data_IF_963431811319
#
_entry.id   IF_963431811319
#
_cell.length_a   1.000
_cell.length_b   1.000
_cell.length_c   1.000
_cell.angle_alpha   90.00
_cell.angle_beta   90.00
_cell.angle_gamma   90.00
#
_symmetry.space_group_name_H-M   'P 1'
#
loop_
_entity.id
_entity.type
_entity.pdbx_description
1 polymer ?
#
# COMPACT_ATOMS: atom_id res chain seq x y z
N UNK A 1 -3.11 -16.85 -8.51
CA UNK A 1 -4.58 -16.44 -8.61
C UNK A 1 -4.90 -16.85 -9.97
N UNK A 2 -5.98 -16.53 -10.71
CA UNK A 2 -6.67 -16.64 -11.89
C UNK A 2 -6.17 -15.86 -13.01
N UNK A 3 -6.39 -16.00 -14.10
CA UNK A 3 -5.80 -15.00 -15.48
C UNK A 3 -7.26 -13.62 -15.07
N UNK A 4 -8.24 -14.02 -15.05
CA UNK A 4 -9.18 -12.85 -14.85
C UNK A 4 -8.84 -11.92 -13.85
N UNK A 5 -8.44 -12.45 -12.36
CA UNK A 5 -7.95 -11.69 -11.47
C UNK A 5 -7.22 -10.96 -11.78
N UNK A 6 -6.24 -11.20 -12.51
CA UNK A 6 -4.97 -10.69 -12.77
C UNK A 6 -4.63 -9.05 -13.91
N UNK A 7 -6.02 -9.73 -14.76
CA UNK A 7 -6.41 -8.90 -15.65
C UNK A 7 -6.64 -7.36 -14.98
N UNK A 8 -8.12 -7.83 -14.11
CA UNK A 8 -8.36 -6.81 -13.69
C UNK A 8 -7.76 -6.09 -12.30
N UNK A 9 -6.96 -6.55 -12.03
CA UNK A 9 -5.27 -5.95 -10.94
C UNK A 9 -5.18 -4.98 -11.99
N UNK A 10 -4.33 -5.54 -13.14
CA UNK A 10 -3.64 -4.81 -14.02
C UNK A 10 -4.20 -3.58 -14.50
N UNK A 11 -5.79 -4.04 -14.98
CA UNK A 11 -6.67 -2.98 -15.69
C UNK A 11 -6.80 -1.88 -14.62
N UNK A 12 -7.67 -2.11 -13.12
CA UNK A 12 -7.16 -1.36 -12.67
C UNK A 12 -6.08 -0.49 -11.71
N UNK A 13 -4.96 -1.06 -11.93
CA UNK A 13 -3.52 -0.59 -11.08
C UNK A 13 -3.16 0.73 -12.48
N UNK A 14 -3.33 -0.10 -13.60
CA UNK A 14 -2.88 1.07 -15.19
C UNK A 14 -3.99 2.10 -14.47
N UNK A 15 -5.02 1.99 -14.42
CA UNK A 15 -6.16 2.94 -14.52
C UNK A 15 -5.92 4.15 -13.72
N UNK A 16 -5.14 3.40 -12.08
CA UNK A 16 -5.19 4.41 -11.25
C UNK A 16 -3.46 5.54 -11.01
N UNK A 17 -2.60 4.60 -11.89
CA UNK A 17 -1.57 5.50 -12.29
C UNK A 17 -2.13 6.58 -13.54
N UNK A 18 -3.15 6.36 -14.79
CA UNK A 18 -3.04 6.88 -15.42
C UNK A 18 -4.04 8.51 -14.86
N UNK A 19 -4.72 7.54 -14.05
CA UNK A 19 -5.35 9.05 -12.96
C UNK A 19 -5.03 10.02 -12.49
N UNK A 20 -3.47 9.67 -12.08
CA UNK A 20 -2.57 10.31 -11.54
C UNK A 20 -1.80 11.53 -12.58
N UNK A 21 -1.65 11.52 -13.92
CA UNK A 21 -1.56 12.42 -14.85
C UNK A 21 -2.50 13.01 -15.51
N UNK A 22 -3.97 12.95 -15.00
CA UNK A 22 -4.72 13.21 -16.02
C UNK A 22 -5.15 15.01 -15.31
N UNK A 23 -4.34 15.52 -14.52
CA UNK A 23 -4.09 16.99 -15.02
C UNK A 23 -3.68 17.48 -16.18
N UNK A 24 -2.58 16.91 -16.81
CA UNK A 24 -2.47 17.03 -18.06
C UNK A 24 -3.69 17.91 -19.40
N UNK A 25 -4.49 16.86 -18.79
CA UNK A 25 -5.67 17.03 -19.88
C UNK A 25 -6.53 18.23 -18.97
N UNK A 26 -6.76 18.09 -18.31
CA UNK A 26 -7.94 19.14 -17.48
C UNK A 26 -7.25 19.36 -16.29
N UNK A 27 -6.65 20.81 -16.42
CA UNK A 27 -5.66 21.05 -14.64
C UNK A 27 -6.86 21.25 -13.54
N UNK A 28 -7.90 21.88 -14.18
CA UNK A 28 -9.02 22.07 -13.55
C UNK A 28 -9.81 21.04 -12.45
N UNK A 29 -9.33 19.85 -12.62
CA UNK A 29 -9.95 18.66 -12.09
C UNK A 29 -9.06 17.76 -11.64
N UNK A 30 -7.88 18.59 -11.00
CA UNK A 30 -6.18 18.32 -10.45
C UNK A 30 -6.38 17.14 -9.56
N UNK A 31 -7.42 17.85 -8.56
CA UNK A 31 -7.39 17.55 -7.24
C UNK A 31 -8.31 16.11 -7.08
N UNK A 32 -9.30 16.38 -7.61
CA UNK A 32 -10.10 14.96 -7.79
C UNK A 32 -9.49 13.65 -8.62
N UNK A 33 -9.07 14.16 -9.64
CA UNK A 33 -8.48 12.54 -10.26
C UNK A 33 -7.22 12.73 -9.31
N UNK A 34 -6.37 13.12 -8.42
CA UNK A 34 -5.46 12.42 -7.40
C UNK A 34 -6.42 11.95 -6.44
N UNK A 35 -7.52 12.27 -6.06
CA UNK A 35 -7.76 10.77 -5.41
C UNK A 35 -8.26 9.94 -5.55
N UNK A 36 -8.95 9.47 -6.94
CA UNK A 36 -9.20 8.59 -7.68
C UNK A 36 -8.14 7.63 -8.02
N UNK A 37 -7.19 8.20 -8.38
CA UNK A 37 -5.42 7.20 -8.18
C UNK A 37 -5.36 6.37 -6.59
N UNK A 38 -5.98 7.56 -5.83
CA UNK A 38 -5.32 6.84 -4.23
C UNK A 38 -6.46 5.58 -4.34
N UNK A 39 -7.87 5.80 -4.85
CA UNK A 39 -8.60 4.73 -4.35
C UNK A 39 -8.17 3.48 -5.11
N UNK A 40 -8.27 3.62 -6.52
CA UNK A 40 -8.03 2.97 -7.52
C UNK A 40 -6.82 1.84 -7.19
N UNK A 41 -6.23 2.50 -6.66
CA UNK A 41 -4.64 1.41 -6.13
C UNK A 41 -4.80 0.61 -4.81
N UNK A 42 -4.74 1.59 -3.97
CA UNK A 42 -4.92 1.10 -2.52
C UNK A 42 -5.81 0.24 -2.05
N UNK A 43 -7.54 1.52 -2.35
CA UNK A 43 -8.32 0.12 -1.61
C UNK A 43 -9.25 -0.42 -2.66
N UNK A 44 -9.35 -0.39 -3.94
CA UNK A 44 -9.57 -1.56 -4.76
C UNK A 44 -9.03 -2.25 -4.95
N UNK A 45 -7.55 -2.12 -5.56
CA UNK A 45 -6.86 -3.29 -5.92
C UNK A 45 -6.07 -3.77 -4.74
N UNK A 46 -5.55 -3.05 -3.58
CA UNK A 46 -5.14 -2.93 -2.43
C UNK A 46 -5.88 -4.19 -1.63
N UNK A 47 -7.04 -3.48 -1.43
CA UNK A 47 -8.02 -3.73 -0.28
C UNK A 47 -8.66 -5.04 -0.93
N UNK A 48 -8.55 -5.49 -2.19
CA UNK A 48 -9.32 -6.65 -2.72
C UNK A 48 -8.66 -7.70 -2.73
N UNK A 49 -7.50 -7.88 -3.10
CA UNK A 49 -5.98 -8.18 -3.03
C UNK A 49 -5.73 -8.73 -1.46
N UNK A 50 -6.00 -7.95 -0.43
CA UNK A 50 -5.78 -8.28 0.94
C UNK A 50 -6.72 -8.87 1.42
N UNK A 51 -8.06 -8.62 0.89
CA UNK A 51 -9.48 -9.48 0.84
C UNK A 51 -9.03 -11.27 0.73
N UNK A 52 -8.55 -11.08 -0.57
CA UNK A 52 -7.87 -12.64 -0.78
C UNK A 52 -7.39 -13.49 -0.76
N UNK A 53 -6.55 -12.52 0.19
CA UNK A 53 -5.08 -13.42 0.81
C UNK A 53 -5.37 -14.05 2.11
N UNK A 54 -6.39 -13.04 2.95
CA UNK A 54 -6.81 -13.30 4.33
C UNK A 54 -7.54 -14.07 4.44
N UNK A 55 -8.55 -14.84 3.27
CA UNK A 55 -9.52 -15.76 2.83
C UNK A 55 -8.65 -17.31 2.57
N UNK A 56 -7.33 -17.00 2.11
CA UNK A 56 -6.41 -17.73 1.87
C UNK A 56 -7.34 -19.14 0.64
N UNK A 57 -7.87 -18.73 0.00
CA UNK A 57 -8.74 -19.74 -0.90
C UNK A 57 -8.10 -19.34 -2.02
N UNK A 58 -8.40 -20.31 -3.13
CA UNK A 58 -7.40 -20.54 -4.38
C UNK A 58 -8.82 -19.25 -5.51
N UNK A 59 -10.35 -18.87 -4.85
CA UNK A 59 -10.95 -18.01 -5.44
C UNK A 59 -11.03 -16.85 -4.70
N UNK A 60 -11.46 -15.62 -5.68
CA UNK A 60 -12.16 -14.61 -4.81
C UNK A 60 -13.53 -14.76 -4.05
N UNK A 61 -14.00 -15.64 -4.54
CA UNK A 61 -15.48 -15.84 -3.75
C UNK A 61 -16.19 -15.01 -3.62
N UNK A 62 -17.20 -15.04 -3.19
CA UNK A 62 -18.25 -13.67 -3.52
C UNK A 62 -18.10 -12.48 -2.38
N UNK A 63 -17.61 -12.80 -1.40
CA UNK A 63 -17.10 -11.27 -0.89
C UNK A 63 -16.21 -10.63 -1.37
N UNK A 64 -15.15 -10.97 -1.99
CA UNK A 64 -14.02 -10.24 -2.07
C UNK A 64 -14.49 -9.96 -3.46
N UNK A 65 -15.72 -10.25 -4.62
CA UNK A 65 -16.15 -9.88 -5.54
C UNK A 65 -16.74 -8.73 -5.18
N UNK A 66 -17.92 -8.36 -4.29
CA UNK A 66 -18.59 -7.35 -3.60
C UNK A 66 -17.67 -6.84 -2.95
N UNK A 67 -16.56 -6.43 -2.32
CA UNK A 67 -15.84 -5.71 -1.60
C UNK A 67 -15.19 -5.03 -3.19
N UNK A 68 -14.94 -6.01 -3.70
CA UNK A 68 -14.19 -4.59 -5.36
C UNK A 68 -15.38 -3.67 -5.68
N UNK A 69 -16.30 -4.61 -6.13
CA UNK A 69 -17.56 -3.93 -6.82
C UNK A 69 -18.00 -2.23 -6.04
N UNK A 70 -18.37 -2.41 -4.47
CA UNK A 70 -18.45 -1.32 -3.37
C UNK A 70 -17.52 -0.55 -3.76
N UNK A 71 -16.56 -1.25 -3.42
CA UNK A 71 -15.07 -0.10 -3.90
C UNK A 71 -14.89 0.76 -4.55
N UNK A 72 -14.75 -0.10 -6.01
CA UNK A 72 -14.90 0.47 -7.13
C UNK A 72 -16.31 1.58 -7.32
N UNK A 73 -17.56 1.40 -6.44
CA UNK A 73 -18.71 2.33 -6.43
C UNK A 73 -17.94 3.29 -5.55
N UNK A 74 -17.48 3.06 -4.18
CA UNK A 74 -17.36 3.93 -3.40
C UNK A 74 -15.99 5.34 -4.18
N UNK A 75 -14.96 4.58 -4.97
CA UNK A 75 -14.23 5.49 -5.25
C UNK A 75 -14.70 6.55 -6.45
N UNK A 76 -15.95 5.87 -7.34
CA UNK A 76 -16.43 6.49 -7.98
C UNK A 76 -17.50 7.84 -7.50
N UNK A 77 -18.50 7.52 -6.34
CA UNK A 77 -18.90 8.54 -5.70
C UNK A 77 -18.28 9.42 -4.69
N UNK A 78 -17.23 9.09 -4.05
CA UNK A 78 -15.91 10.13 -3.93
C UNK A 78 -15.30 10.99 -4.95
N UNK A 79 -15.34 10.57 -5.99
CA UNK A 79 -14.93 11.31 -7.05
C UNK A 79 -15.88 12.47 -7.52
N UNK A 80 -16.96 11.96 -7.49
CA UNK A 80 -18.17 12.58 -7.69
C UNK A 80 -18.62 13.79 -6.41
N UNK A 81 -18.03 13.80 -5.55
CA UNK A 81 -18.64 13.95 -4.30
C UNK A 81 -19.64 14.01 -4.10
N UNK A 82 -20.39 12.66 -3.93
CA UNK A 82 -21.54 12.05 -3.86
C UNK A 82 -21.36 11.75 -2.19
N UNK A 83 -21.35 12.97 -1.00
CA UNK A 83 -20.85 12.23 0.08
C UNK A 83 -21.72 11.21 1.16
N UNK A 84 -23.06 11.01 1.09
CA UNK A 84 -23.69 10.36 1.39
C UNK A 84 -23.87 8.68 0.78
N UNK A 85 -24.00 8.89 -0.36
CA UNK A 85 -23.39 7.61 -1.11
C UNK A 85 -22.43 7.12 -0.76
N UNK A 86 -21.15 7.81 -0.60
CA UNK A 86 -19.43 7.47 -0.25
C UNK A 86 -19.39 6.84 1.17
N UNK A 87 -20.59 7.41 1.79
CA UNK A 87 -20.48 7.38 3.27
C UNK A 87 -21.29 5.54 3.07
N UNK A 88 -22.54 5.64 2.74
CA UNK A 88 -23.47 4.07 2.86
C UNK A 88 -22.67 2.77 2.16
N UNK A 89 -21.08 3.27 0.74
CA UNK A 89 -20.53 2.38 0.50
C UNK A 89 -19.55 2.23 1.38
N UNK A 90 -19.02 3.16 2.26
CA UNK A 90 -17.79 3.05 3.24
C UNK A 90 -18.30 2.12 4.26
N UNK A 91 -19.29 2.19 4.76
CA UNK A 91 -19.40 1.09 5.67
C UNK A 91 -20.09 -0.15 5.19
N UNK A 92 -20.21 -0.30 3.95
CA UNK A 92 -20.83 -1.42 3.60
C UNK A 92 -19.43 -2.39 3.29
N UNK A 93 -18.60 -1.65 2.49
CA UNK A 93 -17.22 -2.02 2.88
C UNK A 93 -16.34 -2.25 4.49
N UNK A 94 -16.59 -1.38 5.19
CA UNK A 94 -16.35 -2.24 6.84
C UNK A 94 -16.81 -3.03 7.12
N UNK A 95 -18.28 -3.29 6.62
CA UNK A 95 -18.43 -4.87 7.44
C UNK A 95 -18.43 -6.08 6.60
N UNK A 96 -17.68 -5.67 5.33
CA UNK A 96 -17.20 -6.80 4.54
C UNK A 96 -16.30 -7.19 4.85
N UNK A 97 -15.04 -6.18 5.36
CA UNK A 97 -14.03 -6.72 6.20
C UNK A 97 -13.51 -7.17 7.13
N UNK A 98 -14.55 -6.89 8.24
CA UNK A 98 -14.91 -7.28 9.28
C UNK A 98 -15.34 -8.73 8.98
N UNK A 99 -16.34 -8.78 8.36
CA UNK A 99 -16.82 -10.61 8.38
C UNK A 99 -15.54 -11.39 7.97
N UNK A 100 -14.88 -10.36 6.83
CA UNK A 100 -13.59 -11.74 6.48
C UNK A 100 -12.46 -11.46 8.29
N UNK A 101 -12.35 -10.47 8.52
CA UNK A 101 -11.55 -10.25 10.06
C UNK A 101 -11.93 -11.59 10.59
N UNK A 102 -13.21 -11.58 11.12
CA UNK A 102 -13.63 -12.23 12.10
C UNK A 102 -13.88 -13.51 11.96
N UNK A 103 -13.70 -14.13 10.54
CA UNK A 103 -13.94 -14.93 10.43
C UNK A 103 -12.63 -15.98 10.27
N UNK A 104 -11.60 -15.26 10.04
CA UNK A 104 -10.00 -15.55 9.80
C UNK A 104 -9.54 -15.52 11.43
N UNK A 105 -9.69 -14.36 12.13
CA UNK A 105 -9.17 -13.83 13.39
C UNK A 105 -9.93 -13.70 14.46
N UNK A 106 -9.85 -13.29 15.70
CA UNK A 106 -10.92 -13.47 16.80
C UNK A 106 -11.11 -11.79 16.93
N UNK A 107 -12.64 -11.44 17.06
CA UNK A 107 -13.00 -9.66 17.04
C UNK A 107 -12.14 -8.86 17.86
N UNK A 108 -11.16 -9.32 18.51
CA UNK A 108 -10.10 -8.67 19.34
C UNK A 108 -9.53 -9.25 19.32
N UNK A 109 -8.08 -8.45 19.16
CA UNK A 109 -6.32 -9.16 18.47
C UNK A 109 -6.08 -9.07 19.53
N UNK A 110 -6.14 -10.26 20.62
CA UNK A 110 -5.23 -10.98 21.16
C UNK A 110 -4.17 -11.55 21.03
N UNK A 111 -3.78 -11.91 19.56
CA UNK A 111 -2.67 -12.43 18.71
C UNK A 111 -1.59 -11.56 18.86
N UNK A 112 -2.02 -10.14 18.72
CA UNK A 112 -0.56 -9.06 18.67
C UNK A 112 0.18 -9.38 19.97
N UNK A 113 -0.27 -9.21 21.24
CA UNK A 113 0.42 -10.04 22.02
C UNK A 113 1.36 -10.75 22.62
N UNK A 114 0.85 -11.97 21.99
CA UNK A 114 1.31 -13.03 22.19
C UNK A 114 2.71 -12.87 21.24
N UNK A 115 3.99 -13.10 22.35
CA UNK A 115 5.54 -13.17 22.01
C UNK A 115 5.56 -14.23 20.90
N UNK A 116 5.17 -15.41 21.23
CA UNK A 116 5.32 -16.78 20.04
C UNK A 116 4.74 -16.72 18.93
N UNK A 117 3.36 -15.82 18.70
CA UNK A 117 2.87 -15.94 17.31
C UNK A 117 3.74 -15.50 16.17
N UNK A 118 2.80 -16.15 15.18
CA UNK A 118 3.11 -15.91 13.69
C UNK A 118 2.98 -14.49 13.36
N UNK A 119 4.31 -13.99 13.39
CA UNK A 119 4.48 -12.60 12.70
C UNK A 119 4.12 -12.25 11.49
N UNK A 120 4.12 -12.83 10.26
CA UNK A 120 3.27 -12.97 9.33
C UNK A 120 1.87 -12.62 9.55
N UNK A 121 1.39 -13.58 10.59
CA UNK A 121 0.12 -13.59 10.69
C UNK A 121 -0.78 -12.24 11.38
N UNK A 122 0.35 -11.83 11.88
CA UNK A 122 0.28 -10.70 13.12
C UNK A 122 0.02 -9.16 12.40
N UNK A 123 0.85 -9.36 11.11
CA UNK A 123 1.13 -8.17 10.24
C UNK A 123 -0.98 -8.56 9.12
N UNK A 124 -0.79 -9.54 8.67
CA UNK A 124 -1.80 -10.00 8.10
C UNK A 124 -3.59 -9.38 8.92
N UNK A 125 -3.54 -9.37 10.72
CA UNK A 125 -4.53 -9.09 11.04
C UNK A 125 -4.69 -7.53 11.07
N UNK A 126 -3.50 -7.31 11.65
CA UNK A 126 -3.19 -5.84 11.63
C UNK A 126 -3.74 -4.94 10.28
N UNK A 127 -3.01 -5.35 9.39
CA UNK A 127 -3.98 -4.81 7.57
C UNK A 127 -5.24 -5.06 7.92
N UNK A 128 -5.99 -5.82 7.86
CA UNK A 128 -7.15 -6.07 7.65
C UNK A 128 -7.77 -4.91 9.22
N UNK A 129 -7.58 -5.26 9.94
CA UNK A 129 -8.27 -4.25 11.27
C UNK A 129 -7.94 -2.49 10.85
N UNK A 130 -6.46 -2.40 10.26
CA UNK A 130 -6.36 -0.78 9.57
C UNK A 130 -7.09 -0.64 8.61
N UNK A 131 -7.57 -1.71 8.01
CA UNK A 131 -8.70 -1.22 6.97
C UNK A 131 -9.83 -0.66 7.20
N UNK A 132 -10.29 -1.93 8.00
CA UNK A 132 -11.33 -1.48 8.82
C UNK A 132 -11.66 -0.55 9.71
N UNK A 133 -10.94 -0.08 10.03
CA UNK A 133 -10.58 1.04 11.11
C UNK A 133 -10.60 2.56 10.45
N UNK A 134 -9.60 1.95 9.04
CA UNK A 134 -9.62 3.43 8.18
C UNK A 134 -11.19 3.58 7.61
N UNK A 135 -11.30 2.44 7.07
CA UNK A 135 -13.06 2.79 6.46
C UNK A 135 -14.05 3.45 7.24
N UNK A 136 -14.16 3.01 8.54
CA UNK A 136 -14.51 3.71 9.47
C UNK A 136 -14.38 5.46 9.94
N UNK A 137 -13.24 5.64 10.31
CA UNK A 137 -12.33 6.72 10.04
C UNK A 137 -13.02 7.62 8.78
N UNK A 138 -12.79 7.48 7.99
CA UNK A 138 -13.08 8.03 6.85
C UNK A 138 -15.19 8.42 6.51
N UNK A 139 -15.60 7.27 6.87
CA UNK A 139 -17.28 7.25 7.05
C UNK A 139 -17.18 8.78 7.75
N UNK A 140 -16.92 8.60 8.80
CA UNK A 140 -17.05 9.96 9.90
C UNK A 140 -16.25 11.20 9.14
N UNK A 141 -15.39 10.90 8.65
CA UNK A 141 -14.72 12.19 8.16
C UNK A 141 -15.43 12.93 6.93
N UNK A 142 -15.99 12.38 5.95
CA UNK A 142 -16.88 12.59 5.27
C UNK A 142 -18.30 13.21 6.01
N UNK A 143 -18.67 12.40 6.60
CA UNK A 143 -19.87 12.83 7.79
C UNK A 143 -19.55 14.20 8.58
N UNK A 144 -18.40 14.79 8.80
CA UNK A 144 -18.01 15.46 9.45
C UNK A 144 -18.24 16.71 8.67
N UNK A 145 -17.65 16.39 7.49
CA UNK A 145 -17.30 17.65 6.41
C UNK A 145 -18.65 18.21 5.29
N UNK A 146 -19.19 17.12 5.74
CA UNK A 146 -21.02 17.42 5.08
C UNK A 146 -22.04 17.79 5.57
N UNK A 147 -22.07 17.60 6.99
CA UNK A 147 -23.27 17.67 7.82
C UNK A 147 -22.67 18.40 9.29
N UNK A 148 -21.72 17.05 10.09
CA UNK A 148 -21.89 17.55 11.29
C UNK A 148 -20.71 18.60 11.70
N UNK A 149 -19.55 19.44 10.89
CA UNK A 149 -18.50 20.04 11.04
C UNK A 149 -18.02 20.69 12.47
N UNK A 150 -17.66 19.31 12.85
CA UNK A 150 -17.12 19.00 14.49
C UNK A 150 -16.00 19.54 14.75
N UNK A 151 -15.49 18.83 13.62
CA UNK A 151 -13.72 19.17 13.65
C UNK A 151 -13.28 20.75 12.64
N UNK A 152 -13.40 21.46 13.15
CA UNK A 152 -12.95 22.42 12.06
C UNK A 152 -11.33 22.86 12.46
N UNK A 153 -10.57 21.45 11.96
CA UNK A 153 -9.16 21.57 11.36
C UNK A 153 -9.24 21.21 10.02
N UNK A 154 -7.96 21.96 9.33
CA UNK A 154 -7.67 22.13 7.55
C UNK A 154 -6.87 20.39 7.89
N UNK A 155 -6.46 19.70 8.61
CA UNK A 155 -5.77 18.14 9.07
C UNK A 155 -6.65 17.48 9.51
N UNK A 156 -8.13 17.56 9.66
CA UNK A 156 -8.96 16.49 9.53
C UNK A 156 -9.70 16.62 8.31
N UNK A 157 -9.18 16.30 7.28
CA UNK A 157 -9.68 16.98 5.85
C UNK A 157 -9.48 15.54 5.08
N UNK A 158 -10.43 15.41 4.53
CA UNK A 158 -10.85 14.29 3.64
C UNK A 158 -9.37 13.51 3.20
N UNK A 159 -8.52 14.42 2.61
CA UNK A 159 -6.98 13.65 2.14
C UNK A 159 -6.27 13.33 2.64
N UNK A 160 -6.10 13.88 3.80
CA UNK A 160 -5.48 13.29 5.12
C UNK A 160 -5.91 11.81 5.21
N UNK A 161 -7.37 11.51 5.56
CA UNK A 161 -7.97 10.44 5.74
C UNK A 161 -7.57 9.06 4.41
N UNK A 162 -7.33 9.78 3.44
CA UNK A 162 -6.85 8.69 2.22
C UNK A 162 -5.85 8.15 2.22
N UNK A 163 -4.69 9.05 2.80
CA UNK A 163 -3.65 8.59 2.89
C UNK A 163 -3.41 6.98 3.87
N UNK A 164 -4.48 7.06 4.69
CA UNK A 164 -4.99 6.00 5.81
C UNK A 164 -5.04 4.85 5.00
N UNK A 165 -5.44 4.20 3.17
CA UNK A 165 -5.77 3.33 2.28
C UNK A 165 -4.90 2.43 2.80
N UNK A 166 -3.57 3.56 1.93
CA UNK A 166 -1.90 2.77 1.83
C UNK A 166 -1.52 2.28 2.93
N UNK A 167 -1.96 2.61 4.32
CA UNK A 167 -0.97 1.48 5.13
C UNK A 167 -1.83 0.15 4.82
N UNK A 168 -2.82 -0.34 5.21
CA UNK A 168 -3.19 -1.77 5.24
C UNK A 168 -2.40 -2.65 3.61
N UNK A 169 -2.24 -2.06 2.72
CA UNK A 169 -1.61 -2.74 1.88
C UNK A 169 0.26 -2.55 1.75
N UNK A 170 0.81 -1.33 3.00
CA UNK A 170 1.87 -1.71 3.04
C UNK A 170 2.12 -2.69 4.48
N UNK A 171 1.31 -2.87 4.88
CA UNK A 171 1.44 -4.00 6.10
C UNK A 171 0.77 -5.65 5.71
N UNK A 172 -0.05 -5.59 4.34
CA UNK A 172 0.14 -6.69 3.50
C UNK A 172 1.48 -7.31 3.07
N UNK A 173 1.93 -6.01 2.43
CA UNK A 173 3.87 -6.32 2.00
C UNK A 173 4.35 -6.81 3.07
N UNK A 174 4.34 -6.65 4.18
CA UNK A 174 4.89 -6.83 5.43
C UNK A 174 4.67 -8.41 6.06
N UNK A 175 3.42 -8.71 5.46
CA UNK A 175 2.44 -10.42 5.83
C UNK A 175 3.84 -10.93 4.79
N UNK A 176 3.78 -10.47 3.03
CA UNK A 176 4.69 -10.92 2.49
C UNK A 176 6.09 -11.26 2.96
N UNK A 177 6.71 -10.20 3.52
CA UNK A 177 8.03 -10.63 3.71
C UNK A 177 8.14 -11.46 5.28
N UNK A 178 7.46 -11.52 6.30
CA UNK A 178 7.36 -12.61 7.18
C UNK A 178 7.16 -13.96 6.66
N UNK A 179 6.31 -14.26 5.66
CA UNK A 179 6.07 -15.06 5.47
C UNK A 179 7.26 -15.87 4.59
N UNK A 180 8.47 -15.44 3.68
CA UNK A 180 9.45 -15.80 3.17
C UNK A 180 10.87 -15.88 4.52
N UNK A 181 10.54 -15.58 5.68
CA UNK A 181 11.51 -15.63 6.85
C UNK A 181 10.68 -16.50 7.66
N UNK A 182 11.61 -17.67 7.98
CA UNK A 182 11.78 -18.41 9.01
C UNK A 182 11.09 -18.30 10.28
N UNK A 183 9.93 -19.46 10.94
CA UNK A 183 9.59 -18.68 12.07
C UNK A 183 10.99 -18.39 13.07
N UNK A 184 10.07 -17.67 14.14
CA UNK A 184 11.09 -16.99 15.41
C UNK A 184 11.43 -18.38 15.91
N UNK A 185 12.97 -18.60 15.86
CA UNK A 185 13.95 -19.12 16.76
C UNK A 185 14.76 -18.73 17.94
N UNK A 186 14.51 -18.68 18.83
CA UNK A 186 15.12 -18.28 20.05
C UNK A 186 14.89 -16.98 20.71
N UNK A 187 15.65 -16.24 21.46
CA UNK A 187 15.04 -15.19 22.32
C UNK A 187 15.10 -13.94 21.43
N UNK A 188 16.19 -14.07 21.04
CA UNK A 188 16.63 -12.52 20.07
C UNK A 188 15.57 -12.74 18.99
N UNK A 189 15.63 -13.45 18.16
CA UNK A 189 14.89 -13.34 17.13
C UNK A 189 13.35 -13.12 17.49
N UNK A 190 12.84 -13.75 18.47
CA UNK A 190 11.54 -13.58 18.53
C UNK A 190 11.17 -11.76 19.27
N UNK A 191 12.39 -11.21 19.60
CA UNK A 191 12.64 -9.87 20.59
C UNK A 191 12.75 -8.86 19.01
N UNK A 192 13.63 -9.40 17.62
CA UNK A 192 13.06 -8.39 16.54
C UNK A 192 12.45 -8.67 16.14
N UNK A 193 11.46 -9.66 16.21
CA UNK A 193 10.08 -10.21 15.29
C UNK A 193 8.73 -9.56 15.95
N UNK A 194 9.02 -9.43 17.25
CA UNK A 194 8.32 -8.66 17.98
C UNK A 194 8.69 -6.90 18.06
N UNK A 195 9.73 -6.18 18.13
CA UNK A 195 10.07 -5.54 17.90
C UNK A 195 9.64 -4.65 16.39
N UNK A 196 9.99 -5.42 15.71
CA UNK A 196 9.58 -4.76 13.74
C UNK A 196 7.70 -4.62 13.80
N UNK A 197 6.89 -5.10 14.17
CA UNK A 197 5.69 -5.60 14.50
C UNK A 197 5.23 -4.38 15.24
N UNK A 198 5.88 -4.32 16.35
CA UNK A 198 5.22 -3.02 17.54
C UNK A 198 5.48 -1.56 16.47
N UNK A 199 6.98 -1.44 16.38
CA UNK A 199 7.49 -0.07 16.11
C UNK A 199 7.14 -0.16 14.70
N UNK A 200 6.72 -0.80 13.57
CA UNK A 200 5.98 -0.47 12.43
C UNK A 200 4.48 -0.14 13.01
N UNK A 201 3.51 -0.51 13.68
CA UNK A 201 2.00 -0.62 14.08
C UNK A 201 2.07 0.85 14.72
N UNK A 202 2.93 0.85 15.60
CA UNK A 202 2.29 1.55 16.82
C UNK A 202 3.50 3.47 16.28
N UNK A 203 4.23 2.87 15.76
CA UNK A 203 5.17 4.28 14.56
C UNK A 203 4.12 4.98 13.63
N UNK A 204 3.49 4.02 12.95
CA UNK A 204 2.35 4.72 12.25
C UNK A 204 1.23 5.18 13.19
N UNK A 205 0.67 5.00 13.53
CA UNK A 205 -0.39 5.67 14.72
C UNK A 205 -0.03 6.96 15.32
N UNK A 206 1.26 6.37 16.07
CA UNK A 206 1.68 8.19 16.59
C UNK A 206 2.11 8.69 15.61
N UNK A 207 2.83 8.44 14.35
CA UNK A 207 2.88 9.28 13.13
C UNK A 207 1.81 10.19 13.25
N UNK A 208 0.55 9.00 12.64
CA UNK A 208 -0.37 10.26 12.72
C UNK A 208 -1.50 10.99 13.57
N UNK A 209 -1.46 10.45 14.48
CA UNK A 209 -1.27 12.13 15.63
C UNK A 209 -0.71 12.62 15.62
N UNK A 210 0.47 12.82 15.26
CA UNK A 210 1.11 14.29 15.64
C UNK A 210 0.88 15.12 14.56
N UNK A 211 0.97 14.47 13.19
CA UNK A 211 0.30 14.85 11.82
C UNK A 211 -0.64 15.47 12.43
N UNK A 212 -2.19 14.78 12.74
CA UNK A 212 -3.42 15.57 13.49
C UNK A 212 -3.15 16.72 13.99
N UNK A 213 -2.47 16.47 14.99
CA UNK A 213 -2.01 17.29 16.56
C UNK A 213 -1.39 18.22 16.00
N UNK A 214 -0.56 19.04 14.62
CA UNK A 214 0.46 19.31 13.77
C UNK A 214 1.75 19.56 14.12
N UNK A 215 2.15 18.37 15.01
CA UNK A 215 3.66 18.43 15.83
C UNK A 215 4.81 18.12 15.16
N UNK A 216 5.73 19.30 14.40
CA UNK A 216 6.61 18.76 13.63
C UNK A 216 7.56 17.71 13.90
N UNK A 217 7.96 18.13 15.00
CA UNK A 217 8.96 17.93 15.91
C UNK A 217 8.04 16.25 16.20
N UNK A 218 7.12 15.72 16.59
CA UNK A 218 6.70 14.73 16.73
C UNK A 218 6.68 13.87 15.42
N UNK A 219 6.41 14.58 14.47
CA UNK A 219 6.25 13.62 12.98
C UNK A 219 7.48 13.44 12.88
N UNK A 220 9.20 14.16 12.73
CA UNK A 220 10.38 14.08 12.66
C UNK A 220 10.82 12.84 13.30
N UNK A 221 10.56 12.63 14.91
CA UNK A 221 10.93 11.76 15.71
C UNK A 221 10.21 10.47 15.39
N UNK A 222 9.17 10.31 14.87
CA UNK A 222 8.17 9.23 14.22
C UNK A 222 8.60 8.60 13.05
N UNK A 223 9.00 9.78 12.35
CA UNK A 223 9.62 9.41 11.04
C UNK A 223 10.91 8.51 10.83
N UNK A 224 12.04 9.45 11.91
CA UNK A 224 13.32 8.60 12.23
C UNK A 224 12.74 7.01 12.76
N UNK A 225 12.24 6.83 13.91
CA UNK A 225 11.73 5.76 14.67
C UNK A 225 11.31 4.67 13.17
N UNK A 226 10.40 4.98 12.35
CA UNK A 226 9.96 4.05 11.42
C UNK A 226 11.18 3.95 10.30
N UNK A 227 11.92 4.75 9.99
CA UNK A 227 13.25 4.63 9.32
C UNK A 227 14.15 3.32 9.66
N UNK A 228 14.29 3.46 10.99
CA UNK A 228 15.30 2.30 11.39
C UNK A 228 14.61 1.04 11.51
N UNK A 229 13.08 1.21 11.75
CA UNK A 229 12.06 -0.15 11.75
C UNK A 229 12.07 -0.80 10.20
N UNK A 230 12.13 -0.07 9.68
CA UNK A 230 12.56 -0.25 8.23
C UNK A 230 13.78 -1.26 7.91
N UNK A 231 14.64 -0.68 8.61
CA UNK A 231 16.20 -1.12 8.52
C UNK A 231 16.31 -2.79 9.35
N UNK A 232 15.83 -2.47 10.32
CA UNK A 232 15.53 -3.99 11.02
C UNK A 232 14.77 -5.01 10.09
N UNK A 233 13.74 -4.56 9.12
CA UNK A 233 13.12 -5.71 8.85
C UNK A 233 13.84 -6.02 7.25
N UNK A 234 14.67 -4.79 6.69
CA UNK A 234 15.50 -5.11 6.00
C UNK A 234 16.44 -6.42 5.92
N UNK A 235 17.21 -5.85 7.31
CA UNK A 235 18.16 -6.39 8.12
C UNK A 235 17.67 -8.38 8.04
N UNK A 236 16.44 -7.98 8.63
CA UNK A 236 16.06 -9.44 9.25
C UNK A 236 15.69 -10.47 7.52
N UNK A 237 15.50 -10.15 6.73
CA UNK A 237 14.89 -10.18 5.40
C UNK A 237 15.86 -10.62 4.60
N UNK A 238 17.10 -9.97 4.61
CA UNK A 238 18.42 -10.38 4.22
C UNK A 238 19.06 -11.17 5.06
N UNK A 239 19.45 -11.20 6.23
CA UNK A 239 19.86 -12.84 6.64
C UNK A 239 19.22 -13.88 6.51
N UNK A 240 17.66 -13.67 6.85
CA UNK A 240 16.89 -14.83 7.04
C UNK A 240 15.81 -15.20 6.06
N UNK A 241 15.76 -14.64 5.17
CA UNK A 241 14.58 -14.43 4.17
C UNK A 241 15.17 -15.88 3.11
N UNK A 242 14.67 -16.59 2.56
CA UNK A 242 14.44 -17.55 1.86
C UNK A 242 15.03 -17.04 0.68
N UNK A 243 15.98 -17.86 0.16
CA UNK A 243 16.72 -17.49 -1.16
C UNK A 243 15.32 -17.68 -2.56
N UNK A 244 15.80 -16.69 -3.52
CA UNK A 244 14.99 -16.82 -4.30
C UNK A 244 14.11 -15.83 -5.03
N UNK A 245 13.44 -15.69 -5.78
CA UNK A 245 12.77 -14.51 -6.92
C UNK A 245 12.21 -13.54 -5.90
N UNK A 246 11.32 -14.32 -5.36
CA UNK A 246 10.39 -13.39 -4.13
C UNK A 246 10.92 -12.40 -3.54
N UNK A 247 12.30 -12.85 -2.55
CA UNK A 247 13.18 -11.62 -2.18
C UNK A 247 13.98 -11.03 -2.24
N UNK A 248 14.39 -10.79 -3.85
CA UNK A 248 14.76 -9.74 -4.17
C UNK A 248 13.56 -8.69 -4.82
N UNK A 249 12.81 -9.28 -5.18
CA UNK A 249 11.25 -8.61 -5.53
C UNK A 249 10.83 -7.16 -3.90
N UNK A 250 10.68 -8.28 -3.06
CA UNK A 250 10.61 -7.74 -1.65
C UNK A 250 11.93 -6.74 -1.04
N UNK A 251 13.20 -7.31 -1.56
CA UNK A 251 14.54 -6.16 -1.06
C UNK A 251 14.15 -4.86 -1.86
N UNK A 252 13.89 -5.30 -3.43
CA UNK A 252 13.69 -4.04 -3.63
C UNK A 252 12.40 -3.52 -3.71
N UNK A 253 11.34 -3.85 -3.01
CA UNK A 253 10.59 -3.09 -2.53
C UNK A 253 10.66 -2.39 -1.14
N UNK A 254 11.45 -2.86 -0.38
CA UNK A 254 12.05 -2.24 1.21
C UNK A 254 13.07 -1.21 0.21
N UNK A 255 14.16 -0.89 -0.69
CA UNK A 255 14.77 -0.14 -0.73
C UNK A 255 13.78 0.64 -1.17
N UNK A 256 12.14 0.65 -2.32
CA UNK A 256 11.36 1.86 -2.15
C UNK A 256 11.25 2.45 -1.38
N UNK A 257 10.82 1.57 -0.32
CA UNK A 257 10.46 2.04 1.25
C UNK A 257 11.20 3.04 2.02
N UNK A 258 12.38 2.62 2.05
CA UNK A 258 13.73 3.44 2.46
C UNK A 258 13.84 4.61 1.87
N UNK A 259 13.82 4.52 0.49
CA UNK A 259 13.63 5.73 -0.30
C UNK A 259 12.26 7.02 0.08
N UNK A 260 11.29 6.15 0.36
CA UNK A 260 10.12 7.05 1.06
C UNK A 260 10.60 7.30 1.95
N UNK A 261 11.15 6.57 2.79
CA UNK A 261 10.97 7.79 4.51
C UNK A 261 12.36 8.47 4.07
N UNK A 262 12.94 8.47 3.40
CA UNK A 262 14.09 9.55 3.69
C UNK A 262 13.65 10.48 2.37
N UNK A 263 12.79 10.39 1.73
CA UNK A 263 11.94 11.65 1.19
C UNK A 263 11.30 12.32 1.84
N UNK A 264 10.71 11.52 2.91
CA UNK A 264 9.51 12.28 3.64
C UNK A 264 10.29 12.85 5.02
N UNK A 265 11.21 11.88 5.30
CA UNK A 265 12.14 12.83 6.52
C UNK A 265 13.16 14.53 6.19
N UNK A 266 13.47 13.91 4.49
CA UNK A 266 14.10 15.60 4.03
C UNK A 266 12.42 16.32 4.02
N UNK A 267 11.54 15.91 3.62
CA UNK A 267 10.45 16.89 3.35
C UNK A 267 10.06 17.48 5.16
N UNK A 268 9.96 16.75 5.82
CA UNK A 268 9.87 17.50 7.20
C UNK A 268 11.25 18.33 7.92
N UNK A 269 12.27 17.66 7.51
CA UNK A 269 13.39 18.95 8.03
C UNK A 269 13.27 19.80 7.11
N UNK A 270 13.06 20.25 5.58
CA UNK A 270 13.34 21.40 4.83
C UNK A 270 11.68 22.19 5.49
N UNK A 271 10.57 21.79 5.72
CA UNK A 271 9.12 22.41 6.81
C UNK A 271 9.53 23.26 7.82
N UNK A 272 10.52 22.81 8.85
CA UNK A 272 11.40 22.86 9.92
C UNK A 272 12.17 24.42 9.24
N UNK A 273 12.93 24.05 8.70
CA UNK A 273 14.50 25.02 8.21
C UNK A 273 13.63 26.28 7.57
N UNK A 274 12.82 25.94 6.54
CA UNK A 274 12.86 26.92 5.67
C UNK A 274 11.07 27.61 5.24
N UNK A 275 9.94 27.04 5.83
CA UNK A 275 8.51 26.82 5.47
C UNK A 275 8.31 26.41 4.38
N UNK A 276 7.07 26.28 3.95
CA UNK A 276 6.46 25.69 3.24
C UNK A 276 6.85 26.40 1.61
N UNK A 277 7.74 25.98 0.23
CA UNK A 277 8.14 26.23 -0.69
C UNK A 277 8.00 25.36 -2.11
N UNK A 278 8.35 25.84 -3.69
CA UNK A 278 7.78 24.79 -4.41
C UNK A 278 9.07 23.30 -4.19
N UNK A 279 9.86 23.45 -4.09
CA UNK A 279 10.83 22.51 -3.77
C UNK A 279 9.92 21.10 -3.02
N UNK A 280 8.65 21.44 -2.12
CA UNK A 280 8.27 20.90 -1.36
C UNK A 280 6.95 19.55 -2.20
N UNK A 281 6.39 20.59 -3.35
CA UNK A 281 5.80 19.53 -4.03
C UNK A 281 6.19 18.10 -5.00
N UNK A 282 7.41 18.79 -5.27
CA UNK A 282 8.07 17.31 -6.12
C UNK A 282 8.37 16.34 -5.07
N UNK A 283 9.32 16.88 -4.45
CA UNK A 283 9.74 16.02 -2.45
C UNK A 283 8.26 15.14 -2.20
N UNK A 284 7.35 15.42 -2.53
CA UNK A 284 6.30 14.90 -1.81
C UNK A 284 5.50 13.95 -3.07
N UNK A 285 5.26 14.39 -4.55
CA UNK A 285 5.42 13.65 -4.92
C UNK A 285 6.30 12.42 -5.28
N UNK A 286 7.04 12.32 -5.32
CA UNK A 286 8.41 11.54 -5.33
C UNK A 286 8.29 10.54 -4.13
N UNK A 287 8.34 11.24 -2.86
CA UNK A 287 7.65 10.24 -1.86
C UNK A 287 6.43 9.27 -1.96
N UNK A 288 5.43 9.83 -2.57
CA UNK A 288 4.25 9.28 -3.30
C UNK A 288 4.77 8.17 -3.79
N UNK A 289 5.04 8.32 -5.17
CA UNK A 289 5.41 7.21 -5.94
C UNK A 289 5.97 5.96 -5.78
N UNK A 290 7.45 6.33 -4.54
CA UNK A 290 8.15 5.44 -3.99
C UNK A 290 7.23 4.39 -2.97
N UNK A 291 6.41 5.33 -1.62
CA UNK A 291 5.42 4.84 -1.23
C UNK A 291 4.49 3.76 -2.08
N UNK A 292 3.86 3.94 -3.16
CA UNK A 292 2.10 3.60 -3.30
C UNK A 292 2.83 2.77 -4.95
N UNK A 293 3.59 3.27 -5.74
CA UNK A 293 4.13 2.15 -6.87
C UNK A 293 5.25 1.73 -6.76
N UNK A 294 5.90 1.78 -6.11
CA UNK A 294 7.52 0.96 -5.50
C UNK A 294 7.21 -0.02 -4.31
N UNK A 295 7.22 0.65 -3.24
CA UNK A 295 6.44 -0.57 -2.34
C UNK A 295 5.41 -1.61 -2.11
N UNK A 296 4.21 -0.72 -2.06
CA UNK A 296 3.07 -1.40 -2.00
C UNK A 296 3.15 -2.33 -3.29
N UNK A 297 3.28 -1.92 -4.22
CA UNK A 297 3.04 -2.88 -5.50
C UNK A 297 3.72 -3.96 -5.84
N UNK A 298 5.14 -3.91 -4.90
CA UNK A 298 6.21 -5.00 -4.12
C UNK A 298 5.61 -6.45 -4.15
N UNK A 299 4.57 -5.89 -2.58
CA UNK A 299 3.88 -6.25 -1.47
C UNK A 299 2.68 -7.08 -2.36
N UNK A 300 1.82 -6.68 -3.02
CA UNK A 300 0.57 -6.85 -4.02
C UNK A 300 1.39 -8.23 -4.77
N UNK A 301 2.41 -8.11 -5.82
CA UNK A 301 2.91 -8.97 -6.98
C UNK A 301 3.63 -10.17 -6.25
N UNK A 302 4.28 -9.88 -4.99
CA UNK A 302 4.70 -11.15 -4.37
C UNK A 302 3.70 -11.82 -3.81
N UNK A 303 2.60 -11.52 -3.10
CA UNK A 303 1.57 -12.47 -2.70
C UNK A 303 0.63 -13.06 -3.92
N UNK A 304 0.62 -11.83 -5.14
CA UNK A 304 -0.30 -12.27 -6.46
C UNK A 304 0.42 -13.89 -6.79
N UNK A 305 2.07 -13.95 -7.03
CA UNK A 305 2.69 -14.21 -7.86
C UNK A 305 3.20 -15.65 -6.75
N UNK A 306 2.44 -15.58 -5.18
CA UNK A 306 2.89 -16.53 -4.49
C UNK A 306 3.07 -18.30 -5.09
N UNK A 307 2.49 -18.46 -5.55
CA UNK A 307 2.11 -20.23 -6.30
C UNK A 307 3.08 -19.94 -7.76
N UNK A 308 3.13 -19.05 -8.26
CA UNK A 308 3.57 -18.64 -9.74
C UNK A 308 5.23 -18.57 -9.61
N UNK A 309 6.00 -18.71 -8.93
CA UNK A 309 7.30 -18.39 -8.39
C UNK A 309 8.53 -19.69 -8.72
N UNK A 310 9.59 -19.38 -9.09
CA UNK A 310 9.89 -18.24 -9.81
C UNK A 310 8.91 -17.94 -11.35
N UNK A 311 9.22 -17.35 -11.79
CA UNK A 311 8.82 -16.34 -12.85
C UNK A 311 9.81 -16.82 -13.97
N UNK A 312 9.79 -16.88 -15.19
CA UNK A 312 10.55 -17.35 -16.14
C UNK A 312 11.00 -15.70 -16.95
N UNK A 313 11.92 -15.13 -16.01
CA UNK A 313 12.19 -13.51 -16.16
C UNK A 313 13.68 -13.18 -15.17
N UNK A 314 14.71 -13.36 -15.79
CA UNK A 314 15.67 -12.68 -14.74
C UNK A 314 15.05 -11.25 -14.19
N UNK A 315 15.23 -11.43 -12.74
CA UNK A 315 15.16 -10.84 -11.34
C UNK A 315 15.90 -9.29 -11.56
N UNK A 316 16.71 -9.10 -12.05
CA UNK A 316 17.29 -7.32 -12.52
C UNK A 316 16.95 -7.03 -12.85
N UNK A 317 16.36 -7.60 -14.00
CA UNK A 317 15.95 -7.02 -15.33
C UNK A 317 14.48 -6.45 -15.03
N UNK A 318 13.57 -6.98 -14.04
CA UNK A 318 12.45 -6.71 -13.87
C UNK A 318 12.35 -5.29 -12.53
N UNK A 319 13.23 -5.60 -11.82
CA UNK A 319 13.75 -4.63 -10.82
C UNK A 319 13.97 -3.52 -11.32
N UNK A 320 14.80 -3.71 -12.50
CA UNK A 320 15.56 -2.11 -13.06
C UNK A 320 14.51 -1.41 -14.06
N UNK A 321 13.58 -2.28 -14.40
CA UNK A 321 12.23 -1.79 -15.25
C UNK A 321 10.89 -1.00 -14.56
N UNK A 322 11.00 -1.58 -13.12
CA UNK A 322 10.14 -0.56 -11.67
C UNK A 322 10.46 -0.06 -11.27
N UNK A 323 12.23 0.21 -11.19
CA UNK A 323 13.00 1.42 -10.74
C UNK A 323 12.75 2.88 -11.70
N UNK A 324 12.60 2.52 -13.02
CA UNK A 324 12.74 2.94 -14.13
C UNK A 324 11.32 3.54 -14.23
N UNK A 325 9.64 3.19 -13.92
CA UNK A 325 9.11 3.70 -14.32
C UNK A 325 8.65 4.41 -12.76
N UNK A 326 9.07 4.13 -11.87
CA UNK A 326 8.55 4.56 -10.66
C UNK A 326 9.52 5.64 -10.02
N UNK A 327 11.29 5.30 -10.09
CA UNK A 327 11.48 6.49 -10.12
C UNK A 327 11.77 7.32 -11.03
N UNK A 328 11.96 7.41 -12.15
CA UNK A 328 12.13 8.31 -13.22
C UNK A 328 11.09 8.89 -13.78
N UNK A 329 10.36 7.84 -14.57
CA UNK A 329 9.26 8.37 -15.84
C UNK A 329 8.35 9.11 -14.84
N UNK A 330 7.54 8.19 -13.99
CA UNK A 330 6.43 8.76 -13.24
C UNK A 330 6.82 10.25 -12.34
N UNK A 331 7.81 10.51 -11.98
CA UNK A 331 8.36 12.00 -11.24
C UNK A 331 8.20 12.76 -12.50
N UNK A 332 8.62 12.60 -13.61
CA UNK A 332 9.36 12.99 -14.53
C UNK A 332 7.82 13.42 -15.20
N UNK A 333 7.11 12.61 -15.14
CA UNK A 333 5.84 13.04 -16.06
C UNK A 333 5.19 13.88 -15.19
N UNK A 334 5.08 14.05 -13.40
CA UNK A 334 4.16 15.08 -13.45
C UNK A 334 4.46 16.57 -13.91
N UNK A 335 5.64 16.62 -14.58
CA UNK A 335 5.83 18.07 -15.15
C UNK A 335 6.01 17.80 -16.53
N UNK A 336 5.79 16.75 -17.48
CA UNK A 336 5.82 16.60 -18.98
C UNK A 336 4.81 15.49 -19.51
N UNK A 337 3.71 16.03 -19.93
CA UNK A 337 2.93 14.51 -20.45
C UNK A 337 3.49 13.65 -21.20
N UNK A 338 4.50 14.06 -22.38
CA UNK A 338 4.93 12.92 -22.56
C UNK A 338 5.47 11.50 -21.98
N UNK A 339 6.19 12.13 -20.78
CA UNK A 339 7.19 11.39 -19.82
C UNK A 339 5.98 10.63 -19.47
N UNK A 340 4.71 11.11 -18.86
CA UNK A 340 3.56 10.55 -18.33
C UNK A 340 2.78 9.62 -18.90
N UNK A 341 2.71 9.33 -20.65
CA UNK A 341 2.17 8.93 -21.02
C UNK A 341 3.55 7.77 -21.19
N UNK A 342 4.54 8.06 -21.44
CA UNK A 342 5.32 6.74 -20.90
C UNK A 342 5.63 5.81 -20.01
N UNK A 343 5.13 6.64 -18.48
CA UNK A 343 5.56 6.06 -17.71
C UNK A 343 4.00 5.31 -17.37
N UNK A 344 3.02 5.12 -18.02
CA UNK A 344 1.86 4.86 -18.25
C UNK A 344 1.73 3.52 -18.70
N UNK A 345 2.19 3.30 -20.06
CA UNK A 345 2.49 2.53 -21.31
C UNK A 345 3.52 1.94 -20.55
N UNK A 346 4.64 2.03 -20.23
CA UNK A 346 5.88 1.24 -19.16
C UNK A 346 5.27 0.68 -17.90
N UNK A 347 4.31 1.21 -16.97
CA UNK A 347 3.85 0.64 -15.92
C UNK A 347 2.37 -0.32 -16.47
N UNK A 348 2.28 -0.44 -17.51
CA UNK A 348 1.30 -1.60 -17.75
C UNK A 348 1.98 -2.32 -18.39
N UNK A 349 3.04 -2.13 -18.97
CA UNK A 349 3.73 -3.12 -19.68
C UNK A 349 4.49 -4.27 -18.44
N UNK A 350 4.48 -3.57 -17.90
CA UNK A 350 5.47 -3.71 -16.44
C UNK A 350 4.35 -4.92 -15.34
N UNK A 351 3.27 -4.50 -15.28
CA UNK A 351 2.18 -5.09 -14.72
C UNK A 351 1.98 -6.61 -15.65
N UNK A 352 1.90 -6.28 -17.09
CA UNK A 352 1.75 -7.18 -17.84
C UNK A 352 2.38 -8.24 -17.93
N UNK A 353 4.07 -7.89 -17.66
CA UNK A 353 5.27 -8.84 -17.72
C UNK A 353 4.85 -9.26 -16.32
N UNK A 354 4.93 -8.90 -15.37
CA UNK A 354 5.24 -9.49 -13.94
C UNK A 354 3.93 -10.51 -13.63
N UNK A 355 2.62 -10.06 -13.98
CA UNK A 355 1.27 -10.69 -13.42
C UNK A 355 1.15 -11.94 -14.41
N UNK A 356 1.52 -12.03 -15.59
CA UNK A 356 1.15 -12.91 -16.51
C UNK A 356 2.84 -14.00 -17.64
N UNK A 357 3.98 -13.64 -17.14
CA UNK A 357 5.13 -14.15 -16.89
C UNK A 357 4.93 -15.64 -17.03
N UNK A 358 5.09 -16.79 -17.90
CA UNK A 358 5.28 -18.42 -17.49
C UNK A 358 5.96 -18.45 -16.50
N UNK A 359 5.71 -19.42 -15.62
CA UNK A 359 6.84 -20.59 -14.49
C UNK A 359 7.41 -21.22 -15.19
N UNK A 360 8.69 -21.20 -14.54
CA UNK A 360 9.51 -21.43 -14.78
C UNK A 360 9.77 -23.21 -14.51
N UNK A 361 8.87 -23.55 -14.26
CA UNK A 361 8.51 -24.85 -13.99
C UNK A 361 7.36 -25.70 -14.91
N UNK A 362 6.92 -25.03 -15.79
CA UNK A 362 6.24 -25.42 -16.79
C UNK A 362 6.94 -25.76 -18.21
N UNK A 363 8.08 -25.89 -18.06
CA UNK A 363 9.26 -25.69 -19.32
C UNK A 363 9.86 -26.73 -18.97
N UNK A 364 9.49 -27.39 -17.92
CA UNK A 364 10.40 -28.85 -17.83
C UNK A 364 9.63 -29.85 -18.00
N UNK A 365 8.26 -29.93 -17.96
CA UNK A 365 7.46 -30.95 -18.26
C UNK A 365 6.76 -31.13 -19.47
N UNK A 366 7.46 -30.36 -20.62
CA UNK A 366 7.42 -30.00 -22.23
C UNK A 366 8.94 -30.61 -22.94
N UNK A 367 9.46 -31.27 -22.34
CA UNK A 367 11.06 -31.68 -22.81
C UNK A 367 11.07 -33.08 -22.26
#
# INVERSE_FOLDING_TARGET
MSFRVKTLLCAVMTAGLAAGFFHHVRPSMGADFGRLHIFLFNLVAGGSSLLYFARGKKSPGPTVAAYFLVALAFSFFAFKGWHDLSVIACLGLFALVESVRIRRFTFFPFEFFRPEGDTALKFLHAALLCLSIGLLLCSLAILDHSRLHLFNSPKFGLETFFLGFSFPVSLVSFYAIFRLVPKASGRSDTIAHNAAFWLLNLGVIIFFLFILAGSVWGQAFASFTLYFAVLLVFKILWQRGEKGQPRIILLSGLCFLLGAALTGIAYIIIEMAIGTGLSDRFLMRFHAFLALYGWNLSGIIALARKDDFPINIRSPRIVAHHWLVVAVLAPLGYGNSLAAMLAVAFFALFLGIVLFAANSGDQRSLK
#
